data_IF_536582278627
#
_entry.id   IF_536582278627
#
_cell.length_a   1.000
_cell.length_b   1.000
_cell.length_c   1.000
_cell.angle_alpha   90.00
_cell.angle_beta   90.00
_cell.angle_gamma   90.00
#
_symmetry.space_group_name_H-M   'P 1'
#
loop_
_entity.id
_entity.type
_entity.pdbx_description
1 polymer ?
#
# COMPACT_ATOMS: atom_id res chain seq x y z
N UNK A 1 -1.41 18.60 -24.35
CA UNK A 1 0.20 18.66 -24.59
C UNK A 1 0.98 17.45 -23.76
N UNK A 2 0.64 17.36 -22.14
CA UNK A 2 1.13 15.96 -21.67
C UNK A 2 0.33 14.67 -21.72
N UNK A 3 -0.69 14.51 -22.36
CA UNK A 3 -1.31 13.71 -22.62
C UNK A 3 -1.04 12.83 -24.36
N UNK A 4 -0.22 13.46 -24.73
CA UNK A 4 0.27 13.19 -26.13
C UNK A 4 1.30 13.09 -25.67
N UNK A 5 2.31 13.48 -25.08
CA UNK A 5 3.81 12.98 -24.84
C UNK A 5 4.17 12.05 -24.15
N UNK A 6 2.94 11.21 -23.20
CA UNK A 6 2.33 10.18 -22.43
C UNK A 6 2.26 8.77 -23.34
N UNK A 7 1.59 9.18 -24.37
CA UNK A 7 1.02 7.92 -25.66
C UNK A 7 2.46 8.10 -26.09
N UNK A 8 2.91 8.85 -26.93
CA UNK A 8 4.47 8.78 -27.76
C UNK A 8 5.19 7.86 -27.00
N UNK A 9 5.31 8.12 -25.35
CA UNK A 9 6.21 7.25 -24.84
C UNK A 9 5.89 5.66 -24.53
N UNK A 10 4.56 5.24 -24.31
CA UNK A 10 4.03 3.88 -24.83
C UNK A 10 3.95 3.36 -25.98
N UNK A 11 3.81 4.08 -26.98
CA UNK A 11 4.31 3.59 -28.47
C UNK A 11 6.00 3.65 -28.82
N UNK A 12 6.55 4.21 -27.93
CA UNK A 12 8.22 4.33 -28.36
C UNK A 12 8.41 3.49 -27.81
N UNK A 13 8.15 2.40 -26.86
CA UNK A 13 8.49 1.37 -26.18
C UNK A 13 7.92 0.31 -26.48
N UNK A 14 6.88 0.03 -27.95
CA UNK A 14 6.34 -0.78 -28.18
C UNK A 14 5.00 -1.28 -27.41
N UNK A 15 4.28 -0.33 -26.44
CA UNK A 15 3.28 -0.92 -26.09
C UNK A 15 2.15 0.05 -26.01
N UNK A 16 1.49 -0.71 -27.37
CA UNK A 16 0.77 -0.25 -28.62
C UNK A 16 -0.74 -0.18 -27.78
N UNK A 17 -0.99 -1.35 -26.72
CA UNK A 17 -2.36 -1.53 -25.88
C UNK A 17 -2.32 -0.58 -24.88
N UNK A 18 -1.27 0.21 -24.36
CA UNK A 18 -1.21 0.62 -22.71
C UNK A 18 -0.97 0.11 -22.01
N UNK A 19 -1.03 -1.26 -22.18
CA UNK A 19 -1.09 -2.07 -20.58
C UNK A 19 -0.14 -2.62 -20.46
N UNK A 20 1.05 -1.71 -19.29
CA UNK A 20 1.99 -2.33 -19.02
C UNK A 20 1.86 -3.65 -18.67
N UNK A 21 3.51 -4.55 -18.47
CA UNK A 21 3.43 -5.39 -18.51
C UNK A 21 4.38 -6.43 -17.65
N UNK A 22 5.13 -5.59 -16.96
CA UNK A 22 6.03 -5.63 -15.74
C UNK A 22 6.93 -4.01 -15.40
N UNK A 23 7.43 -3.94 -14.15
CA UNK A 23 8.35 -2.55 -13.64
C UNK A 23 9.28 -2.24 -14.73
N UNK A 24 9.50 -2.70 -15.67
CA UNK A 24 10.58 -2.05 -16.50
C UNK A 24 9.69 -1.25 -17.34
N UNK A 25 8.56 -1.33 -17.70
CA UNK A 25 7.66 -1.04 -18.69
C UNK A 25 7.21 0.27 -17.69
N UNK A 26 7.06 0.22 -16.23
CA UNK A 26 6.28 1.09 -15.30
C UNK A 26 7.60 2.37 -15.22
N UNK A 27 9.07 2.16 -15.21
CA UNK A 27 10.18 3.10 -15.31
C UNK A 27 10.11 3.59 -16.54
N UNK A 28 10.33 2.82 -17.67
CA UNK A 28 10.86 3.29 -19.43
C UNK A 28 9.42 4.30 -19.26
N UNK A 29 8.32 4.51 -19.22
CA UNK A 29 7.81 4.92 -19.42
C UNK A 29 7.19 5.87 -18.52
N UNK A 30 7.08 6.42 -17.19
CA UNK A 30 6.30 7.12 -16.05
C UNK A 30 7.88 7.10 -15.14
N UNK A 31 9.05 7.00 -15.19
CA UNK A 31 10.31 6.95 -14.56
C UNK A 31 10.07 6.70 -13.10
N UNK A 32 9.22 5.61 -12.60
CA UNK A 32 9.36 5.28 -11.24
C UNK A 32 10.06 3.85 -11.80
N UNK A 33 11.35 3.76 -10.63
CA UNK A 33 11.72 2.54 -10.29
C UNK A 33 11.43 1.77 -9.05
N UNK A 34 10.43 0.84 -9.41
CA UNK A 34 9.47 0.79 -7.80
C UNK A 34 10.90 -0.24 -7.53
N UNK A 35 12.05 -0.43 -7.32
CA UNK A 35 13.09 -1.21 -6.29
C UNK A 35 13.56 -0.35 -5.66
N UNK A 36 13.02 1.20 -6.09
CA UNK A 36 14.04 2.31 -4.75
C UNK A 36 12.50 3.01 -4.02
N UNK A 37 11.06 2.10 -4.10
CA UNK A 37 10.30 2.85 -3.28
C UNK A 37 10.38 2.57 -2.24
N UNK A 38 10.51 3.72 -1.07
CA UNK A 38 10.62 3.37 0.19
C UNK A 38 10.12 2.29 0.91
N UNK A 39 10.88 1.69 1.90
CA UNK A 39 10.47 -0.12 2.24
C UNK A 39 10.62 -1.18 1.26
N UNK A 40 10.52 -0.97 0.17
CA UNK A 40 10.84 -1.98 -0.74
C UNK A 40 12.22 -2.85 -0.42
N UNK A 41 13.48 -2.43 0.09
CA UNK A 41 14.50 -2.95 0.21
C UNK A 41 14.19 -3.72 1.78
N UNK A 42 13.43 -3.75 2.49
CA UNK A 42 12.78 -4.23 3.30
C UNK A 42 11.92 -5.32 3.01
N UNK A 43 11.85 -5.58 2.37
CA UNK A 43 10.23 -6.41 2.02
C UNK A 43 11.17 -7.79 1.87
N UNK A 44 11.03 -9.24 2.63
CA UNK A 44 11.01 -10.46 1.60
C UNK A 44 11.31 -11.10 -0.11
N UNK A 45 11.99 -11.48 -0.21
CA UNK A 45 12.01 -11.98 -1.52
C UNK A 45 10.67 -12.25 -2.19
N UNK A 46 10.60 -12.73 -1.40
CA UNK A 46 8.80 -13.04 -1.63
C UNK A 46 7.62 -11.85 -1.59
N UNK A 47 7.60 -11.16 -0.94
CA UNK A 47 6.74 -9.70 -0.67
C UNK A 47 7.48 -9.08 -1.72
N UNK A 48 8.32 -8.91 -2.25
CA UNK A 48 9.30 -8.16 -3.36
C UNK A 48 8.35 -8.51 -4.43
N UNK A 49 8.61 -10.16 -4.93
CA UNK A 49 7.61 -10.56 -6.37
C UNK A 49 6.16 -10.20 -5.89
N UNK A 50 5.54 -10.47 -5.67
CA UNK A 50 3.99 -10.08 -4.78
C UNK A 50 4.04 -8.61 -5.29
N UNK A 51 4.88 -7.88 -4.68
CA UNK A 51 4.57 -6.25 -4.99
C UNK A 51 4.72 -5.71 -6.40
N UNK A 52 5.98 -6.39 -6.80
CA UNK A 52 6.36 -6.36 -8.61
C UNK A 52 5.13 -6.61 -9.39
N UNK A 53 4.26 -7.59 -9.29
CA UNK A 53 3.06 -8.12 -9.49
C UNK A 53 2.04 -6.98 -9.63
N UNK A 54 1.79 -7.40 -8.53
CA UNK A 54 0.43 -5.99 -7.48
C UNK A 54 0.96 -4.29 -8.09
N UNK A 55 2.01 -4.36 -7.92
CA UNK A 55 1.82 -2.87 -8.58
C UNK A 55 1.80 -2.56 -10.33
N UNK A 56 2.30 -3.06 -10.92
CA UNK A 56 1.32 -3.45 -12.50
C UNK A 56 0.38 -3.25 -12.61
N UNK A 57 -0.63 -4.23 -12.13
CA UNK A 57 -1.75 -4.54 -12.13
C UNK A 57 -2.93 -3.19 -11.79
N UNK A 58 -2.18 -2.69 -9.97
CA UNK A 58 -2.61 -1.47 -9.97
C UNK A 58 -2.80 -0.25 -10.54
N UNK A 59 -1.55 0.20 -11.49
CA UNK A 59 -0.97 1.34 -12.05
C UNK A 59 -2.16 1.09 -13.00
N UNK A 60 -1.99 -0.28 -14.19
CA UNK A 60 -2.97 -0.62 -15.56
C UNK A 60 -4.63 -0.48 -14.83
N UNK A 61 -4.92 -0.52 -13.62
CA UNK A 61 -6.10 0.24 -13.33
C UNK A 61 -6.76 1.36 -13.43
N UNK A 62 -6.09 2.28 -13.51
CA UNK A 62 -5.99 3.48 -13.84
C UNK A 62 -6.04 3.96 -15.26
N UNK A 63 -6.61 5.35 -15.52
CA UNK A 63 -6.51 5.93 -16.70
C UNK A 63 -5.58 5.74 -17.25
N UNK A 64 -4.78 6.26 -18.31
CA UNK A 64 -3.22 7.00 -18.86
C UNK A 64 -3.07 8.46 -18.06
N UNK A 65 -3.99 9.43 -17.57
CA UNK A 65 -3.87 10.71 -17.59
C UNK A 65 -3.84 10.72 -15.77
N UNK A 66 -4.42 9.20 -15.04
CA UNK A 66 -4.06 9.37 -13.57
C UNK A 66 -2.89 8.64 -13.60
N UNK A 67 -2.06 7.95 -14.40
CA UNK A 67 -1.26 7.77 -14.40
C UNK A 67 0.01 8.14 -14.52
N UNK A 68 0.24 9.19 -14.99
CA UNK A 68 1.05 10.60 -15.32
C UNK A 68 0.89 11.62 -14.02
N UNK A 69 -0.02 11.93 -12.85
CA UNK A 69 0.54 11.91 -11.77
C UNK A 69 0.60 10.71 -10.32
N UNK A 70 0.87 9.76 -10.67
CA UNK A 70 0.56 8.85 -10.16
C UNK A 70 2.55 8.88 -9.10
N UNK A 71 2.40 8.63 -7.58
CA UNK A 71 3.30 8.95 -7.46
C UNK A 71 3.43 7.72 -6.05
N UNK A 72 4.25 6.88 -6.50
CA UNK A 72 4.70 5.43 -4.94
C UNK A 72 5.28 6.20 -3.67
N UNK A 73 4.25 6.18 -3.00
CA UNK A 73 5.62 6.80 -1.51
C UNK A 73 5.98 5.50 -0.45
N UNK A 74 5.06 4.58 -0.25
CA UNK A 74 5.92 3.65 0.58
C UNK A 74 5.56 2.12 0.42
N UNK A 75 6.27 1.12 0.25
CA UNK A 75 5.17 -0.15 0.25
C UNK A 75 6.34 -1.01 1.75
N UNK A 76 5.63 -1.23 2.55
CA UNK A 76 6.21 -1.95 4.39
C UNK A 76 4.97 -3.39 4.10
N UNK A 77 5.84 -4.12 4.50
CA UNK A 77 5.14 -5.32 5.19
C UNK A 77 4.95 -4.97 6.82
N UNK A 78 3.68 -5.07 7.40
CA UNK A 78 3.31 -4.09 8.26
C UNK A 78 2.28 -5.51 9.32
N UNK A 79 2.54 -5.39 10.42
CA UNK A 79 1.68 -6.20 11.52
C UNK A 79 1.15 -5.21 11.88
N UNK A 80 -0.59 -4.92 11.79
CA UNK A 80 -1.57 -4.02 12.94
C UNK A 80 -2.01 -4.81 13.76
N UNK A 81 -2.38 -3.91 14.94
CA UNK A 81 -2.51 -4.48 16.15
C UNK A 81 -3.87 -3.46 16.49
N UNK A 82 -4.99 -4.55 16.51
CA UNK A 82 -6.15 -3.60 16.94
C UNK A 82 -6.68 -3.78 18.37
N UNK A 83 -6.23 -3.16 19.08
CA UNK A 83 -6.69 -3.23 21.04
C UNK A 83 -7.89 -2.80 20.97
N UNK A 84 -9.06 -3.79 21.21
CA UNK A 84 -10.43 -3.96 21.23
C UNK A 84 -11.18 -3.95 22.48
N UNK A 85 -12.34 -3.10 22.75
CA UNK A 85 -12.36 -3.57 23.84
C UNK A 85 -14.23 -3.17 23.58
N UNK A 86 -15.21 -3.29 24.77
CA UNK A 86 -16.53 -3.07 25.01
C UNK A 86 -17.00 -1.63 25.26
N UNK A 87 -18.11 -1.05 24.94
CA UNK A 87 -18.91 0.39 25.13
C UNK A 87 -19.02 -0.37 26.70
N UNK A 88 -20.40 -1.07 27.15
CA UNK A 88 -20.81 -1.37 28.26
C UNK A 88 -20.50 -2.62 28.24
N UNK A 89 -20.43 -3.55 29.35
CA UNK A 89 -20.23 -5.11 29.84
C UNK A 89 -21.28 -6.28 28.38
N UNK A 90 -22.28 -5.59 28.23
CA UNK A 90 -23.30 -6.85 27.75
C UNK A 90 -23.37 -6.37 26.40
N UNK A 91 -22.52 -5.46 25.79
CA UNK A 91 -22.29 -5.24 24.41
C UNK A 91 -21.66 -7.04 23.56
N UNK A 92 -22.08 -7.10 22.58
CA UNK A 92 -21.88 -8.27 21.78
C UNK A 92 -20.96 -7.73 20.34
N UNK A 93 -20.79 -6.37 20.50
CA UNK A 93 -19.66 -5.99 19.81
C UNK A 93 -18.60 -5.48 20.41
N UNK A 94 -17.86 -5.35 19.37
CA UNK A 94 -16.32 -4.75 19.71
C UNK A 94 -16.17 -3.65 19.11
N UNK A 95 -15.02 -2.07 20.13
CA UNK A 95 -14.46 -1.17 19.57
C UNK A 95 -12.90 -0.89 19.38
N UNK A 96 -12.05 -0.49 18.68
CA UNK A 96 -11.10 -0.58 18.56
C UNK A 96 -10.73 0.94 19.44
N UNK A 97 -9.93 0.51 20.48
CA UNK A 97 -9.92 1.60 21.65
C UNK A 97 -8.01 2.05 21.32
N UNK A 98 -7.52 1.81 20.40
CA UNK A 98 -6.35 1.95 19.91
C UNK A 98 -5.87 0.86 18.39
N UNK A 99 -5.09 1.33 17.95
CA UNK A 99 -4.01 0.78 17.09
C UNK A 99 -2.84 0.76 16.95
N UNK A 100 -1.58 -0.03 16.85
CA UNK A 100 -0.62 -0.27 16.40
C UNK A 100 -0.06 -0.70 14.62
N UNK A 101 0.41 -0.48 13.97
CA UNK A 101 0.60 -0.36 12.59
C UNK A 101 2.79 -0.99 12.35
N UNK A 102 2.73 -1.80 12.64
CA UNK A 102 4.51 -1.87 12.84
C UNK A 102 4.62 -2.85 11.66
N UNK A 103 6.22 -1.96 11.03
CA UNK A 103 6.62 -2.24 9.87
C UNK A 103 7.47 -3.54 10.24
N UNK A 104 7.58 -4.59 9.38
CA UNK A 104 8.68 -5.69 9.60
C UNK A 104 9.57 -5.84 8.45
N UNK A 105 10.68 -6.05 8.58
CA UNK A 105 11.60 -5.96 7.93
C UNK A 105 12.61 -7.61 7.75
N UNK A 106 12.91 -7.67 6.29
CA UNK A 106 13.55 -8.99 6.10
C UNK A 106 14.31 -9.44 7.27
N UNK A 107 14.66 -8.90 7.74
CA UNK A 107 15.06 -9.33 9.34
C UNK A 107 14.41 -9.94 10.57
N UNK A 108 13.20 -9.68 10.15
CA UNK A 108 12.48 -10.27 11.52
C UNK A 108 12.01 -8.72 12.42
N UNK A 109 12.97 -7.91 12.03
CA UNK A 109 13.10 -6.87 12.82
C UNK A 109 11.77 -6.16 12.58
N UNK A 110 11.31 -4.92 13.83
CA UNK A 110 10.18 -4.54 13.37
C UNK A 110 10.16 -3.04 14.13
N UNK A 111 9.87 -2.29 13.63
CA UNK A 111 9.26 -0.40 14.06
C UNK A 111 8.25 -0.30 13.68
N UNK A 112 7.33 0.80 15.03
CA UNK A 112 6.35 1.42 15.07
C UNK A 112 6.91 2.25 13.66
N UNK A 113 5.17 2.40 12.77
CA UNK A 113 4.88 3.06 12.13
C UNK A 113 4.12 4.06 12.44
N UNK A 114 3.25 3.95 13.24
CA UNK A 114 1.61 4.26 13.48
C UNK A 114 1.12 4.19 14.47
N UNK A 115 0.92 4.89 15.87
CA UNK A 115 -0.12 4.51 16.71
C UNK A 115 -1.25 5.50 17.19
N UNK A 116 -2.56 4.93 16.62
CA UNK A 116 -3.62 5.57 16.99
C UNK A 116 -4.23 5.36 17.99
N UNK A 117 -4.87 6.09 19.02
CA UNK A 117 -6.40 5.97 19.76
C UNK A 117 -7.22 7.33 19.52
N UNK A 118 -8.36 6.43 20.04
CA UNK A 118 -9.61 7.51 20.42
C UNK A 118 -9.61 7.72 21.73
N UNK A 119 -10.11 9.05 21.73
CA UNK A 119 -10.59 9.48 22.60
C UNK A 119 -11.30 9.59 23.39
N UNK A 120 -12.35 9.09 22.57
CA UNK A 120 -13.54 8.95 23.22
C UNK A 120 -13.62 7.51 24.19
N UNK A 121 -12.63 6.67 23.89
CA UNK A 121 -12.45 5.71 24.29
C UNK A 121 -11.71 5.82 25.19
N UNK A 122 -10.47 6.49 26.00
CA UNK A 122 -9.42 7.05 26.95
C UNK A 122 -10.28 6.40 28.47
N UNK A 123 -9.36 5.39 29.09
CA UNK A 123 -9.88 5.06 29.99
C UNK A 123 -10.84 3.19 29.91
N UNK A 124 -11.14 2.77 28.96
CA UNK A 124 -11.80 1.44 28.60
C UNK A 124 -10.54 0.25 28.72
N UNK A 125 -11.08 -0.54 28.96
CA UNK A 125 -10.38 -2.04 29.45
C UNK A 125 -9.71 -2.60 28.07
N UNK A 126 -8.95 -3.21 27.46
CA UNK A 126 -8.79 -3.88 26.49
C UNK A 126 -9.43 -5.04 26.93
N UNK A 127 -10.57 -5.41 26.06
CA UNK A 127 -11.34 -7.24 25.85
C UNK A 127 -10.71 -7.83 25.22
N UNK A 128 -9.80 -7.30 23.88
CA UNK A 128 -9.87 -8.06 23.09
C UNK A 128 -8.03 -7.51 22.41
N UNK A 129 -7.58 -8.44 21.58
CA UNK A 129 -6.36 -8.21 20.54
C UNK A 129 -6.79 -8.85 19.28
N UNK A 130 -6.31 -8.12 18.19
CA UNK A 130 -6.97 -8.64 16.91
C UNK A 130 -5.42 -8.20 16.18
N UNK A 131 -4.84 -9.20 15.42
CA UNK A 131 -3.45 -8.84 14.51
C UNK A 131 -3.71 -9.16 13.10
N UNK A 132 -2.99 -7.99 12.54
CA UNK A 132 -3.64 -8.51 10.74
C UNK A 132 -2.16 -8.45 10.31
N UNK A 133 -1.59 -8.85 9.40
CA UNK A 133 -0.46 -9.07 8.42
C UNK A 133 -0.51 -9.11 6.78
N UNK A 134 -0.44 -7.62 6.53
CA UNK A 134 -0.60 -7.10 5.46
C UNK A 134 0.70 -6.43 4.43
N UNK A 135 1.09 -6.44 3.05
CA UNK A 135 1.46 -5.05 2.71
C UNK A 135 0.69 -4.18 2.48
N UNK A 136 1.15 -2.74 2.87
CA UNK A 136 0.79 -1.71 3.06
C UNK A 136 1.66 -0.84 2.35
N UNK A 137 0.67 -0.78 0.99
CA UNK A 137 0.97 0.48 -0.43
C UNK A 137 0.62 1.50 0.23
N UNK A 138 1.72 3.00 0.12
CA UNK A 138 1.25 4.16 0.34
C UNK A 138 1.49 4.93 -1.19
N UNK A 139 0.58 6.06 -1.71
CA UNK A 139 0.71 6.61 -2.85
C UNK A 139 -0.11 7.25 -3.57
N UNK A 140 0.12 8.35 -3.76
CA UNK A 140 -0.24 9.64 -4.10
C UNK A 140 -0.80 9.52 -5.60
N UNK A 141 -1.93 10.20 -6.32
CA UNK A 141 -2.77 10.55 -7.58
C UNK A 141 -3.99 11.54 -7.51
N UNK A 142 -3.28 12.09 -8.81
CA UNK A 142 -4.11 13.51 -8.61
C UNK A 142 -3.77 14.82 -7.34
N UNK A 143 -2.57 14.22 -6.97
CA UNK A 143 -1.95 15.09 -5.51
C UNK A 143 -2.98 14.56 -4.04
N UNK A 144 -3.57 14.14 -4.14
CA UNK A 144 -4.59 12.94 -3.21
C UNK A 144 -3.42 11.74 -2.51
N UNK A 145 -3.14 11.94 -1.51
CA UNK A 145 -2.29 10.60 -0.66
C UNK A 145 -3.23 10.01 0.17
N UNK A 146 -3.06 8.52 0.04
CA UNK A 146 -3.74 7.18 -0.03
C UNK A 146 -3.23 6.14 0.21
N UNK A 147 -3.87 5.01 0.44
CA UNK A 147 -3.03 3.56 0.37
C UNK A 147 -3.91 2.15 0.42
N UNK A 148 -3.29 1.61 0.18
CA UNK A 148 -3.94 0.02 -0.41
C UNK A 148 -3.27 -0.83 1.15
N UNK A 149 -4.34 -2.02 1.41
CA UNK A 149 -3.87 -3.20 1.55
C UNK A 149 -3.72 -4.12 0.61
N UNK A 150 -2.20 -4.50 0.00
CA UNK A 150 -1.84 -5.45 -0.82
C UNK A 150 -2.02 -6.76 -0.33
N UNK A 151 -3.64 -8.13 -0.87
CA UNK A 151 -3.75 -9.04 -0.56
C UNK A 151 -2.80 -10.58 -1.60
N UNK A 152 -2.99 -9.45 -3.11
CA UNK A 152 -2.50 -10.23 -4.01
C UNK A 152 -2.22 -9.59 -4.68
N UNK A 153 -1.83 -10.07 -6.30
CA UNK A 153 -1.42 -9.42 -7.28
C UNK A 153 -2.63 -8.81 -8.12
N UNK A 154 -4.06 -9.02 -7.82
CA UNK A 154 -5.17 -8.98 -8.24
C UNK A 154 -6.04 -8.54 -7.33
N UNK A 155 -5.80 -8.52 -5.65
CA UNK A 155 -6.76 -8.28 -4.88
C UNK A 155 -5.92 -7.07 -3.44
N UNK A 156 -6.70 -6.50 -3.74
CA UNK A 156 -6.27 -4.81 -2.57
C UNK A 156 -7.36 -4.08 -2.69
N UNK A 157 -7.46 -3.70 -1.28
CA UNK A 157 -8.73 -2.64 -0.76
C UNK A 157 -8.07 -1.54 0.12
#
# INVERSE_FOLDING_TARGET
MIDQLIIEKYKKYGINDYVLKNVDDINKVHGIDVEMINGYSDLTKEKKELFKKFIVNFINGYGIKARTTFVPLSINDVEEIDYLGKKEPEDDYYVVLSREIKSIKADGSSELLKKSFDDLYSGFEIAKIEKRNYLRFEYEVYGEKTWQHVISPTEWY
#
